data_IF_844871834313
#
_entry.id   IF_844871834313
#
_cell.length_a   1.000
_cell.length_b   1.000
_cell.length_c   1.000
_cell.angle_alpha   90.00
_cell.angle_beta   90.00
_cell.angle_gamma   90.00
#
_symmetry.space_group_name_H-M   'P 1'
#
loop_
_entity.id
_entity.type
_entity.pdbx_description
1 polymer ?
#
# COMPACT_ATOMS: atom_id res chain seq x y z
N UNK A 1 -32.56 13.78 14.14
CA UNK A 1 -32.23 13.57 15.24
C UNK A 1 -30.68 13.77 14.81
N UNK A 2 -29.76 12.89 14.57
CA UNK A 2 -28.42 13.27 14.59
C UNK A 2 -27.71 14.43 14.20
N UNK A 3 -28.36 15.13 13.31
CA UNK A 3 -27.93 16.34 12.84
C UNK A 3 -27.71 17.82 14.05
N UNK A 4 -28.26 17.00 15.31
CA UNK A 4 -28.11 17.90 16.47
C UNK A 4 -26.77 17.71 17.27
N UNK A 5 -26.02 15.96 17.29
CA UNK A 5 -25.11 15.77 17.60
C UNK A 5 -24.08 17.41 18.10
N UNK A 6 -24.20 17.03 19.73
CA UNK A 6 -22.78 18.03 20.43
C UNK A 6 -21.88 17.68 20.28
N UNK A 7 -20.87 18.38 19.61
CA UNK A 7 -19.64 17.94 19.29
C UNK A 7 -18.89 17.98 20.98
N UNK A 8 -19.13 17.29 21.60
CA UNK A 8 -18.56 17.40 23.35
C UNK A 8 -16.65 17.46 22.97
N UNK A 9 -15.99 18.33 22.97
CA UNK A 9 -14.78 18.81 23.07
C UNK A 9 -13.64 17.72 24.12
N UNK A 10 -13.85 16.31 24.10
CA UNK A 10 -13.25 15.59 24.51
C UNK A 10 -12.29 15.14 23.70
N UNK A 11 -11.16 15.46 23.63
CA UNK A 11 -10.15 15.39 22.92
C UNK A 11 -10.16 13.80 22.37
N UNK A 12 -9.97 13.30 21.39
CA UNK A 12 -9.51 12.24 20.69
C UNK A 12 -8.69 12.22 20.76
N UNK A 13 -7.75 10.58 21.65
CA UNK A 13 -6.90 10.37 22.25
C UNK A 13 -6.30 10.21 21.28
N UNK A 14 -4.27 10.35 21.48
CA UNK A 14 -3.08 9.89 20.18
C UNK A 14 -3.16 8.35 20.51
N UNK A 15 -2.88 8.24 19.24
CA UNK A 15 -2.65 6.82 18.99
C UNK A 15 -1.25 6.26 19.75
N UNK A 16 -0.95 5.51 20.44
CA UNK A 16 0.14 5.06 21.00
C UNK A 16 1.34 4.23 20.23
N UNK A 17 2.55 4.90 20.56
CA UNK A 17 3.62 4.33 19.24
C UNK A 17 3.60 2.92 19.83
N UNK A 18 3.83 1.84 18.83
CA UNK A 18 4.26 0.78 19.31
C UNK A 18 5.64 0.05 19.18
N UNK A 19 7.15 0.57 19.69
CA UNK A 19 8.07 -0.10 19.53
C UNK A 19 8.15 -1.80 19.55
N UNK A 20 8.77 -2.18 18.20
CA UNK A 20 9.04 -3.73 17.88
C UNK A 20 10.05 -3.99 18.27
N UNK A 21 11.25 -2.86 17.66
CA UNK A 21 12.66 -3.51 17.59
C UNK A 21 13.00 -2.55 17.82
N UNK A 22 14.13 -2.01 18.66
CA UNK A 22 15.37 -1.33 18.45
C UNK A 22 16.39 -1.41 17.80
N UNK A 23 16.67 -0.10 16.87
CA UNK A 23 17.85 0.44 16.00
C UNK A 23 19.07 0.03 16.09
N UNK A 24 19.29 -0.63 14.97
CA UNK A 24 20.43 -1.03 15.04
C UNK A 24 21.65 -0.08 15.04
N UNK A 25 22.46 0.19 15.73
CA UNK A 25 23.46 1.16 15.60
C UNK A 25 24.86 0.55 15.30
N UNK A 26 24.95 -0.69 14.85
CA UNK A 26 26.18 -1.07 14.50
C UNK A 26 26.49 -1.32 13.03
N UNK A 27 25.04 -1.64 12.13
CA UNK A 27 25.20 -1.88 10.94
C UNK A 27 24.86 -0.89 9.97
N UNK A 28 25.46 0.17 8.89
CA UNK A 28 25.12 1.44 8.20
C UNK A 28 23.00 1.01 7.88
N UNK A 29 22.04 1.94 8.53
CA UNK A 29 21.08 1.39 7.86
C UNK A 29 20.56 2.58 7.98
N UNK A 30 19.15 3.00 7.00
CA UNK A 30 18.51 3.96 6.89
C UNK A 30 16.95 3.94 7.19
N UNK A 31 16.45 4.81 8.05
CA UNK A 31 15.35 4.54 8.74
C UNK A 31 14.28 5.33 8.29
N UNK A 32 13.14 5.05 7.62
CA UNK A 32 12.13 6.01 7.32
C UNK A 32 10.82 5.58 7.90
N UNK A 33 9.67 6.76 7.54
CA UNK A 33 8.24 6.26 8.04
C UNK A 33 7.75 6.14 6.87
N UNK A 34 6.24 5.06 6.42
CA UNK A 34 5.51 4.61 5.54
C UNK A 34 4.21 5.23 5.96
N UNK A 35 3.14 5.61 5.48
CA UNK A 35 1.79 5.35 5.58
C UNK A 35 0.69 4.98 4.84
N UNK A 36 -0.24 4.19 5.28
CA UNK A 36 -0.97 3.52 3.89
C UNK A 36 -2.65 4.45 4.29
N UNK A 37 -3.63 5.32 4.10
CA UNK A 37 -4.45 5.67 4.63
C UNK A 37 -5.70 5.39 3.16
N UNK A 38 -6.66 5.20 3.56
CA UNK A 38 -7.84 5.00 2.67
C UNK A 38 -8.81 6.85 3.49
N UNK A 39 -9.08 7.41 2.54
CA UNK A 39 -9.39 9.12 2.95
C UNK A 39 -10.50 8.89 2.55
N UNK A 40 -11.69 8.12 2.30
CA UNK A 40 -12.79 7.93 1.85
C UNK A 40 -13.38 9.63 0.92
N UNK A 41 -13.80 9.20 -0.44
CA UNK A 41 -13.86 9.72 -1.24
C UNK A 41 -14.94 10.67 -0.60
N UNK A 42 -15.20 12.10 -1.41
CA UNK A 42 -17.04 12.63 -1.52
C UNK A 42 -17.46 11.72 -1.74
N UNK A 43 -17.87 11.04 -3.11
CA UNK A 43 -18.38 10.48 -3.83
C UNK A 43 -19.19 9.26 -2.68
N UNK A 44 -18.44 8.73 -2.21
CA UNK A 44 -19.00 7.22 -1.72
C UNK A 44 -19.14 7.48 0.08
N UNK A 45 -19.00 8.59 0.84
CA UNK A 45 -19.32 9.13 2.15
C UNK A 45 -20.69 9.82 1.67
N UNK A 46 -21.55 9.01 1.48
CA UNK A 46 -23.40 9.08 1.68
C UNK A 46 -24.08 8.41 3.14
N UNK A 47 -24.96 9.23 3.51
CA UNK A 47 -25.57 8.89 4.14
C UNK A 47 -26.34 7.51 4.10
N UNK A 48 -26.76 6.92 2.76
CA UNK A 48 -26.80 5.78 2.96
C UNK A 48 -25.88 4.46 3.08
N UNK A 49 -24.58 4.76 2.74
CA UNK A 49 -23.63 3.98 3.43
C UNK A 49 -23.38 4.57 4.93
N UNK A 50 -23.36 5.39 5.47
CA UNK A 50 -22.76 5.93 6.49
C UNK A 50 -24.10 7.18 7.11
N UNK A 51 -25.14 6.23 7.57
CA UNK A 51 -26.54 6.64 8.13
C UNK A 51 -26.36 6.86 9.60
N UNK A 52 -25.58 6.47 10.54
CA UNK A 52 -25.44 6.95 11.48
C UNK A 52 -24.71 8.38 11.82
N UNK A 53 -23.72 8.50 10.30
CA UNK A 53 -22.48 9.84 10.47
C UNK A 53 -23.76 11.21 10.48
N UNK A 54 -23.74 12.12 11.11
CA UNK A 54 -24.27 13.19 10.80
C UNK A 54 -23.94 13.58 9.63
N UNK A 55 -24.58 14.43 8.62
CA UNK A 55 -24.64 15.24 7.44
C UNK A 55 -23.88 15.98 7.29
N UNK A 56 -23.39 16.73 8.34
CA UNK A 56 -22.51 18.01 8.36
C UNK A 56 -20.73 17.40 8.38
N UNK A 57 -20.93 16.47 9.35
CA UNK A 57 -19.55 15.74 9.39
C UNK A 57 -18.91 14.93 8.00
N UNK A 58 -20.09 14.24 7.60
CA UNK A 58 -19.55 13.37 6.64
C UNK A 58 -19.21 14.66 5.35
N UNK A 59 -19.92 15.57 5.36
CA UNK A 59 -19.33 16.81 4.38
C UNK A 59 -17.89 16.98 3.93
N UNK A 60 -17.60 17.06 2.93
CA UNK A 60 -15.80 16.74 2.53
C UNK A 60 -15.20 17.91 2.77
N UNK A 61 -15.98 19.50 3.06
CA UNK A 61 -15.18 20.82 3.53
C UNK A 61 -15.15 20.55 5.17
N UNK A 62 -15.92 19.47 5.80
CA UNK A 62 -15.52 19.28 7.35
C UNK A 62 -14.57 17.76 7.29
N UNK A 63 -14.61 17.06 6.73
CA UNK A 63 -13.84 15.74 7.03
C UNK A 63 -12.48 15.79 6.37
N UNK A 64 -12.07 17.24 5.12
CA UNK A 64 -10.90 17.37 4.31
C UNK A 64 -9.94 17.95 5.62
N UNK A 65 -10.29 18.40 6.87
CA UNK A 65 -9.67 18.88 7.47
C UNK A 65 -8.56 17.97 8.49
N UNK A 66 -9.84 17.28 9.07
CA UNK A 66 -9.65 15.62 9.83
C UNK A 66 -8.61 14.83 9.03
N UNK A 67 -8.83 15.11 7.71
CA UNK A 67 -8.11 13.98 7.47
C UNK A 67 -6.59 14.75 7.07
N UNK A 68 -6.65 16.02 6.81
CA UNK A 68 -5.11 16.67 6.72
C UNK A 68 -4.34 16.83 7.75
N UNK A 69 -5.29 16.74 8.69
CA UNK A 69 -4.66 16.87 10.42
C UNK A 69 -4.41 15.25 10.79
N UNK A 70 -5.17 14.30 10.03
CA UNK A 70 -4.33 13.11 10.39
C UNK A 70 -2.75 12.70 9.65
N UNK A 71 -3.05 13.00 8.26
CA UNK A 71 -1.69 13.30 7.40
C UNK A 71 -0.57 13.63 7.77
N UNK A 72 -0.35 15.07 8.15
CA UNK A 72 -0.18 15.96 9.23
C UNK A 72 1.07 15.62 10.11
N UNK A 73 -0.07 14.91 11.20
CA UNK A 73 0.22 14.39 12.72
C UNK A 73 1.13 13.38 12.43
N UNK A 74 0.82 12.25 11.51
CA UNK A 74 1.39 11.38 11.47
C UNK A 74 3.18 11.91 10.81
N UNK A 75 2.91 12.55 9.73
CA UNK A 75 4.37 13.17 9.43
C UNK A 75 5.28 12.62 8.95
N UNK A 76 4.12 10.89 8.01
CA UNK A 76 5.29 10.57 7.50
C UNK A 76 6.08 10.45 6.08
N UNK A 77 7.55 9.66 6.16
CA UNK A 77 8.45 10.00 5.06
C UNK A 77 8.01 9.54 3.87
N UNK A 78 6.70 8.44 3.38
CA UNK A 78 6.09 7.87 2.31
C UNK A 78 5.09 8.28 2.73
N UNK A 79 3.80 8.43 2.35
CA UNK A 79 2.20 8.31 2.03
C UNK A 79 1.86 8.12 0.88
N UNK A 80 1.13 6.59 1.07
CA UNK A 80 0.23 5.82 0.27
C UNK A 80 -1.58 6.34 0.33
N UNK A 81 -2.14 7.55 -0.65
CA UNK A 81 -3.30 7.34 -0.22
C UNK A 81 -4.45 6.59 -0.96
N UNK A 82 -5.35 5.97 -0.77
CA UNK A 82 -6.61 5.40 -1.73
C UNK A 82 -7.88 6.52 -1.65
N UNK A 83 -8.47 6.34 -2.44
CA UNK A 83 -10.00 7.16 -2.75
C UNK A 83 -9.72 8.77 -2.67
N UNK A 84 -8.11 9.21 -3.13
CA UNK A 84 -7.78 10.30 -3.80
C UNK A 84 -8.61 11.14 -5.27
N UNK A 85 -9.69 11.67 -4.64
CA UNK A 85 -10.36 12.52 -6.13
C UNK A 85 -9.15 13.28 -6.68
N UNK A 86 -9.47 13.05 -7.83
CA UNK A 86 -8.46 13.88 -9.11
C UNK A 86 -8.48 15.27 -8.84
N UNK A 87 -9.15 16.37 -8.80
CA UNK A 87 -9.39 17.91 -8.64
C UNK A 87 -9.06 18.04 -7.34
N UNK A 88 -9.36 17.12 -6.29
CA UNK A 88 -8.46 17.03 -4.70
C UNK A 88 -7.29 16.87 -4.27
N UNK A 89 -6.73 16.00 -5.55
CA UNK A 89 -5.09 15.73 -5.55
C UNK A 89 -4.37 17.05 -5.65
N UNK A 90 -4.49 17.59 -6.86
CA UNK A 90 -3.70 18.85 -7.50
C UNK A 90 -4.80 20.23 -6.95
N UNK A 91 -6.03 20.30 -6.15
CA UNK A 91 -6.28 21.68 -5.50
C UNK A 91 -5.83 21.52 -3.56
N UNK A 92 -5.84 20.39 -3.21
CA UNK A 92 -5.83 19.88 -1.41
C UNK A 92 -4.41 19.21 -1.58
N UNK A 93 -4.35 18.14 -1.85
CA UNK A 93 -3.19 17.01 -1.05
C UNK A 93 -2.09 17.52 -1.59
N UNK A 94 -1.82 17.88 -2.59
CA UNK A 94 -0.29 18.07 -3.13
C UNK A 94 0.03 19.70 -3.04
N UNK A 95 -0.39 20.39 -2.89
CA UNK A 95 -0.23 22.00 -2.29
C UNK A 95 0.01 21.93 -1.06
N UNK A 96 -0.44 21.09 -0.22
CA UNK A 96 -0.84 21.49 1.34
C UNK A 96 0.43 20.45 1.83
N UNK A 97 0.64 19.05 0.66
CA UNK A 97 2.12 18.32 1.15
C UNK A 97 3.24 19.29 0.48
N UNK A 98 3.62 19.83 -0.73
CA UNK A 98 4.37 20.67 -1.37
C UNK A 98 4.94 21.47 -0.58
N UNK A 99 4.20 22.35 0.61
CA UNK A 99 4.46 23.37 1.31
C UNK A 99 5.28 22.58 2.61
N UNK A 100 5.13 21.21 2.93
CA UNK A 100 5.78 20.32 3.82
C UNK A 100 6.76 19.43 4.10
N UNK A 101 7.60 19.84 2.35
CA UNK A 101 8.76 19.32 1.36
C UNK A 101 8.11 18.09 1.06
N UNK A 102 7.27 17.35 0.63
CA UNK A 102 6.91 16.46 -0.14
C UNK A 102 6.85 16.92 -1.67
N UNK A 103 6.97 15.58 -3.03
CA UNK A 103 6.51 15.33 -4.00
C UNK A 103 5.34 14.69 -3.97
N UNK A 104 4.62 14.30 -5.21
CA UNK A 104 3.51 13.11 -5.09
C UNK A 104 3.36 12.51 -7.10
N UNK A 105 3.16 11.36 -6.75
CA UNK A 105 2.41 10.93 -7.84
C UNK A 105 1.01 10.77 -7.68
N UNK A 106 0.45 11.37 -8.52
CA UNK A 106 -1.24 10.19 -8.61
C UNK A 106 -2.30 9.75 -9.93
N UNK A 107 -2.42 8.86 -10.14
CA UNK A 107 -3.48 8.42 -10.93
C UNK A 107 -4.61 8.31 -10.40
N UNK A 108 -5.64 8.15 -11.73
CA UNK A 108 -7.24 8.57 -11.26
C UNK A 108 -7.53 6.98 -11.80
N UNK A 109 -8.39 6.62 -11.45
CA UNK A 109 -9.16 5.20 -12.08
C UNK A 109 -9.47 5.18 -13.48
N UNK A 110 -9.04 4.09 -14.12
CA UNK A 110 -9.23 3.73 -15.90
C UNK A 110 -10.53 4.47 -16.21
N UNK A 111 -11.76 4.36 -15.50
CA UNK A 111 -13.03 5.07 -15.98
C UNK A 111 -12.65 6.60 -16.50
N UNK A 112 -11.45 7.64 -15.85
CA UNK A 112 -11.62 8.66 -15.83
C UNK A 112 -11.10 9.28 -17.49
N UNK A 113 -10.65 7.81 -18.47
CA UNK A 113 -10.23 8.05 -19.43
C UNK A 113 -11.73 8.46 -20.68
N UNK A 114 -12.96 7.85 -19.92
CA UNK A 114 -14.31 7.77 -20.70
C UNK A 114 -15.35 8.68 -20.51
N UNK A 115 -15.06 9.50 -19.13
CA UNK A 115 -16.14 10.10 -18.82
C UNK A 115 -15.52 11.86 -19.05
N UNK A 116 -16.74 12.29 -19.04
CA UNK A 116 -16.70 14.04 -19.46
C UNK A 116 -15.96 14.28 -18.07
N UNK A 117 -15.07 15.82 -18.80
CA UNK A 117 -14.13 16.43 -17.94
C UNK A 117 -14.54 16.72 -16.72
N UNK A 118 -16.21 17.13 -16.41
CA UNK A 118 -16.64 17.55 -15.14
C UNK A 118 -16.71 16.27 -13.95
N UNK A 119 -16.99 15.17 -14.88
CA UNK A 119 -17.03 14.07 -13.80
C UNK A 119 -15.41 13.56 -13.84
N UNK A 120 -14.96 13.32 -14.59
CA UNK A 120 -13.23 13.20 -14.36
C UNK A 120 -13.05 13.78 -12.88
N UNK A 121 -12.98 15.02 -12.70
CA UNK A 121 -12.55 15.75 -11.21
C UNK A 121 -12.84 14.88 -10.25
N UNK A 122 -14.04 14.19 -10.13
CA UNK A 122 -14.44 13.34 -9.41
C UNK A 122 -14.13 11.62 -9.30
N UNK A 123 -13.55 11.05 -9.91
CA UNK A 123 -12.76 9.92 -10.13
C UNK A 123 -11.96 10.00 -9.01
N UNK A 124 -12.20 9.21 -7.91
CA UNK A 124 -10.64 9.20 -7.60
C UNK A 124 -9.76 7.92 -7.46
N UNK A 125 -8.89 7.78 -7.40
CA UNK A 125 -7.30 7.26 -7.72
C UNK A 125 -6.67 6.89 -6.22
N UNK A 126 -5.20 6.46 -6.37
CA UNK A 126 -4.27 6.07 -5.64
C UNK A 126 -3.09 7.39 -5.78
N UNK A 127 -2.43 7.79 -4.85
CA UNK A 127 -1.39 8.60 -4.52
C UNK A 127 -0.49 8.43 -3.64
N UNK A 128 0.73 8.58 -4.11
CA UNK A 128 2.31 8.12 -3.31
C UNK A 128 2.62 9.79 -3.16
N UNK A 129 3.27 10.15 -2.07
CA UNK A 129 3.87 11.38 -1.50
C UNK A 129 5.17 10.69 -1.00
N UNK A 130 6.00 11.43 -0.95
CA UNK A 130 7.37 11.30 -0.66
C UNK A 130 8.61 12.34 -0.11
N UNK A 131 8.99 12.57 0.83
CA UNK A 131 9.75 13.86 1.35
C UNK A 131 10.84 14.33 0.43
N UNK A 132 10.88 15.01 -0.53
CA UNK A 132 11.90 15.43 -1.29
C UNK A 132 13.49 15.71 -0.84
N UNK A 133 13.72 15.56 0.59
CA UNK A 133 14.63 15.67 1.28
C UNK A 133 15.80 14.24 1.43
N UNK A 134 14.58 13.26 1.35
CA UNK A 134 14.74 12.01 1.68
C UNK A 134 14.84 10.63 0.32
N UNK A 135 14.15 11.12 -0.40
CA UNK A 135 13.77 10.80 -1.88
C UNK A 135 14.18 11.29 -2.91
N UNK A 136 14.73 10.91 -4.41
CA UNK A 136 14.19 11.71 -5.31
C UNK A 136 13.52 10.67 -6.41
N UNK A 137 12.45 10.97 -7.31
CA UNK A 137 11.73 10.17 -8.50
C UNK A 137 12.72 9.72 -9.10
N UNK A 138 12.87 8.52 -9.43
CA UNK A 138 13.47 7.73 -11.10
C UNK A 138 12.27 7.72 -11.81
N UNK A 139 11.29 6.95 -11.24
CA UNK A 139 10.11 6.24 -11.95
C UNK A 139 8.89 6.49 -11.86
N UNK A 140 7.92 6.16 -12.47
CA UNK A 140 6.63 6.66 -12.08
C UNK A 140 5.63 5.48 -12.79
N UNK A 141 4.41 4.75 -12.59
CA UNK A 141 4.04 3.70 -13.11
C UNK A 141 2.69 3.75 -12.62
N UNK A 142 2.04 3.62 -13.20
CA UNK A 142 0.29 3.09 -13.18
C UNK A 142 -0.14 1.82 -13.87
N UNK A 143 -0.36 0.95 -13.17
CA UNK A 143 -1.32 -0.48 -13.27
C UNK A 143 -2.62 -0.55 -13.70
N UNK A 144 -3.62 -0.60 -14.97
CA UNK A 144 -4.66 -0.45 -14.65
C UNK A 144 -5.23 -1.96 -15.05
N UNK A 145 -5.79 -2.47 -13.73
CA UNK A 145 -5.89 -3.77 -13.54
C UNK A 145 -7.13 -4.18 -14.98
N UNK A 146 -7.55 -3.72 -15.61
CA UNK A 146 -8.49 -4.20 -16.84
C UNK A 146 -7.83 -4.23 -17.57
N UNK A 147 -6.82 -3.80 -18.47
CA UNK A 147 -6.02 -3.78 -19.54
C UNK A 147 -5.35 -4.91 -19.20
N UNK A 148 -4.61 -5.06 -18.31
CA UNK A 148 -4.11 -7.01 -18.11
C UNK A 148 -5.02 -7.24 -18.00
N UNK A 149 -6.12 -7.60 -17.18
CA UNK A 149 -6.87 -8.43 -17.37
C UNK A 149 -7.53 -8.69 -18.92
N UNK A 150 -8.02 -7.69 -19.79
CA UNK A 150 -7.66 -7.74 -21.12
C UNK A 150 -6.78 -8.48 -22.24
N UNK A 151 -5.42 -8.08 -21.67
CA UNK A 151 -4.35 -8.61 -22.10
C UNK A 151 -4.48 -10.25 -21.60
N UNK A 152 -4.50 -10.86 -21.20
CA UNK A 152 -4.23 -11.89 -20.36
C UNK A 152 -5.68 -12.59 -20.17
N UNK A 153 -6.65 -12.52 -21.17
CA UNK A 153 -7.48 -12.96 -20.57
C UNK A 153 -8.01 -14.11 -22.15
N UNK A 154 -7.44 -14.33 -22.69
CA UNK A 154 -7.23 -15.98 -23.20
C UNK A 154 -7.91 -16.77 -22.77
N UNK A 155 -8.91 -17.82 -23.62
CA UNK A 155 -9.87 -19.32 -22.83
C UNK A 155 -9.98 -18.69 -21.76
N UNK A 156 -10.53 -17.37 -21.46
CA UNK A 156 -10.94 -17.47 -20.11
C UNK A 156 -12.18 -16.49 -20.25
N UNK A 157 -13.51 -16.70 -20.49
CA UNK A 157 -14.61 -15.77 -19.98
C UNK A 157 -14.49 -15.13 -18.56
N UNK A 158 -14.10 -15.37 -17.85
CA UNK A 158 -14.27 -15.34 -16.61
C UNK A 158 -13.35 -14.36 -16.03
N UNK A 159 -12.07 -14.35 -17.00
CA UNK A 159 -11.55 -13.07 -16.77
C UNK A 159 -11.94 -11.68 -17.18
N UNK A 160 -12.57 -12.18 -18.96
CA UNK A 160 -13.21 -10.84 -19.30
C UNK A 160 -14.90 -10.15 -18.68
N UNK A 161 -15.63 -11.32 -17.96
CA UNK A 161 -16.60 -11.08 -17.73
C UNK A 161 -16.58 -10.41 -16.07
N UNK A 162 -15.34 -11.10 -15.01
CA UNK A 162 -15.44 -10.51 -13.62
C UNK A 162 -14.52 -9.48 -13.71
N UNK A 163 -12.92 -9.74 -13.98
CA UNK A 163 -12.13 -9.06 -13.52
C UNK A 163 -12.24 -7.59 -15.16
N UNK A 164 -11.86 -7.59 -15.75
CA UNK A 164 -11.66 -7.02 -17.01
C UNK A 164 -12.61 -5.74 -16.86
N UNK A 165 -13.98 -6.44 -16.70
CA UNK A 165 -15.02 -4.88 -16.18
C UNK A 165 -15.15 -4.30 -14.66
N UNK A 166 -13.19 -4.95 -14.05
CA UNK A 166 -13.14 -3.88 -12.75
C UNK A 166 -12.33 -2.67 -13.11
N UNK A 167 -12.52 -1.13 -13.01
CA UNK A 167 -11.41 -0.34 -13.36
C UNK A 167 -10.46 0.29 -12.33
N UNK A 168 -10.66 -0.66 -11.69
CA UNK A 168 -9.38 -0.45 -10.11
C UNK A 168 -7.80 -0.13 -10.74
N UNK A 169 -7.16 0.06 -10.04
CA UNK A 169 -5.84 0.52 -10.22
C UNK A 169 -4.76 0.24 -9.32
N UNK A 170 -3.59 -0.06 -9.75
CA UNK A 170 -2.36 0.30 -8.65
C UNK A 170 -1.39 1.35 -9.40
N UNK A 171 -0.63 2.29 -8.49
CA UNK A 171 0.68 3.21 -8.77
C UNK A 171 1.86 2.61 -8.37
N UNK A 172 3.14 2.90 -8.30
CA UNK A 172 3.95 2.79 -8.56
C UNK A 172 5.17 4.13 -8.23
N UNK A 173 6.19 4.11 -7.74
CA UNK A 173 7.27 4.77 -7.69
C UNK A 173 8.69 4.49 -7.31
N UNK A 174 9.42 4.44 -8.40
CA UNK A 174 10.79 4.25 -7.87
C UNK A 174 11.44 5.30 -7.45
N UNK A 175 12.32 5.39 -6.21
CA UNK A 175 13.00 6.26 -5.51
C UNK A 175 14.22 6.02 -5.04
N UNK A 176 15.07 6.90 -5.58
CA UNK A 176 16.52 7.03 -5.15
C UNK A 176 16.56 7.69 -3.80
N UNK A 177 17.07 6.57 -2.44
CA UNK A 177 17.18 6.66 -1.27
C UNK A 177 18.48 7.72 -1.03
N UNK A 178 18.74 8.98 -0.03
CA UNK A 178 19.56 10.16 -0.40
C UNK A 178 20.16 9.18 0.96
N UNK A 179 21.58 9.42 0.61
CA UNK A 179 23.05 8.77 1.95
C UNK A 179 22.93 9.65 3.01
N UNK A 180 22.27 11.03 3.26
CA UNK A 180 22.64 11.73 3.84
C UNK A 180 21.18 11.69 5.09
N UNK A 181 20.61 11.33 5.07
CA UNK A 181 19.33 10.87 6.11
C UNK A 181 19.80 11.24 7.82
N UNK A 182 19.79 12.15 8.51
CA UNK A 182 20.29 12.10 9.95
C UNK A 182 20.21 11.02 10.90
N UNK A 183 21.58 10.26 10.84
CA UNK A 183 21.98 9.21 11.60
C UNK A 183 22.54 8.62 10.74
N UNK A 184 23.09 8.45 9.30
CA UNK A 184 24.32 8.22 8.60
C UNK A 184 25.16 8.96 8.58
N UNK A 185 26.26 8.07 9.50
CA UNK A 185 27.34 8.57 9.46
C UNK A 185 28.68 8.16 8.11
N UNK A 186 27.81 8.43 6.95
CA UNK A 186 28.65 8.02 5.78
C UNK A 186 29.38 9.02 4.82
N UNK A 187 30.62 9.35 4.68
CA UNK A 187 31.28 10.00 3.88
C UNK A 187 32.26 9.03 3.38
N UNK A 188 31.58 8.54 2.15
CA UNK A 188 32.46 7.79 1.19
C UNK A 188 32.46 7.93 -0.13
N UNK A 189 34.17 8.42 -0.34
CA UNK A 189 34.13 8.71 -1.79
C UNK A 189 34.39 7.88 -2.88
N UNK A 190 34.05 7.14 -2.77
CA UNK A 190 33.60 6.23 -4.52
C UNK A 190 32.37 6.17 -4.93
N UNK A 191 32.65 5.77 -6.37
CA UNK A 191 31.29 6.14 -6.44
C UNK A 191 30.11 4.98 -6.59
N UNK A 192 29.93 4.83 -5.78
CA UNK A 192 28.55 3.99 -5.12
C UNK A 192 27.42 4.12 -5.70
N UNK A 193 27.03 2.86 -6.04
CA UNK A 193 25.66 2.33 -6.84
C UNK A 193 24.44 3.18 -5.80
N UNK A 194 23.52 3.85 -7.00
CA UNK A 194 22.26 4.31 -6.13
C UNK A 194 21.24 3.15 -5.36
N UNK A 195 21.12 4.03 -4.42
CA UNK A 195 19.70 2.78 -3.56
C UNK A 195 18.81 3.45 -4.09
N UNK A 196 18.05 2.09 -4.30
CA UNK A 196 16.30 2.57 -5.31
C UNK A 196 15.60 1.78 -4.25
N UNK A 197 14.70 2.25 -3.67
CA UNK A 197 13.52 1.88 -2.94
C UNK A 197 12.46 1.88 -4.23
N UNK A 198 11.30 0.62 -4.32
CA UNK A 198 10.21 0.77 -5.20
C UNK A 198 9.03 1.03 -3.94
N UNK A 199 7.89 1.78 -4.15
CA UNK A 199 6.89 2.13 -3.47
C UNK A 199 5.68 1.82 -3.94
N UNK A 200 4.84 1.20 -3.89
CA UNK A 200 3.56 0.46 -4.73
C UNK A 200 2.43 1.28 -4.02
N UNK A 201 1.48 1.08 -4.24
CA UNK A 201 0.13 1.60 -3.54
C UNK A 201 -1.37 1.10 -4.31
N UNK A 202 -2.08 0.37 -4.15
CA UNK A 202 -3.12 0.01 -5.11
C UNK A 202 -4.54 -0.39 -4.16
N UNK A 203 -5.75 -0.15 -5.11
CA UNK A 203 -6.67 -0.15 -3.89
C UNK A 203 -7.77 -1.35 -5.24
N UNK A 204 -7.99 -2.47 -4.43
CA UNK A 204 -8.64 -3.35 -5.01
C UNK A 204 -10.11 -3.72 -4.92
N UNK A 205 -10.41 -4.50 -5.64
CA UNK A 205 -12.14 -4.62 -6.02
C UNK A 205 -12.87 -4.82 -4.32
N UNK A 206 -14.28 -3.87 -3.99
CA UNK A 206 -14.24 -4.18 -3.13
C UNK A 206 -15.98 -5.18 -2.36
N UNK A 207 -15.97 -5.42 -3.35
CA UNK A 207 -17.47 -6.29 -3.22
C UNK A 207 -17.25 -7.82 -2.56
N UNK A 208 -17.52 -8.32 -1.56
CA UNK A 208 -17.15 -9.76 -0.96
C UNK A 208 -17.30 -11.14 -1.61
N UNK A 209 -18.29 -10.47 -2.82
CA UNK A 209 -18.28 -11.68 -3.86
C UNK A 209 -17.37 -12.05 -4.84
N UNK A 210 -16.33 -11.07 -4.59
CA UNK A 210 -15.62 -11.43 -6.05
C UNK A 210 -14.36 -11.60 -5.16
N UNK A 211 -14.21 -12.39 -4.81
CA UNK A 211 -12.19 -12.95 -3.93
C UNK A 211 -11.49 -13.07 -5.11
N UNK A 212 -12.22 -13.58 -6.28
CA UNK A 212 -11.34 -13.67 -7.22
C UNK A 212 -10.71 -13.20 -7.54
N UNK A 213 -11.33 -11.77 -7.96
CA UNK A 213 -11.00 -10.66 -9.00
C UNK A 213 -9.96 -10.03 -7.66
N UNK A 214 -10.31 -10.06 -6.47
CA UNK A 214 -9.54 -9.65 -5.39
C UNK A 214 -7.97 -9.95 -5.71
N UNK A 215 -8.04 -11.40 -6.03
CA UNK A 215 -6.61 -12.28 -6.09
C UNK A 215 -6.12 -12.06 -7.27
N UNK A 216 -6.68 -11.83 -8.49
CA UNK A 216 -5.96 -11.71 -9.70
C UNK A 216 -5.98 -10.30 -9.79
N UNK A 217 -6.56 -9.31 -9.28
CA UNK A 217 -5.89 -7.91 -9.44
C UNK A 217 -4.54 -7.57 -8.49
N UNK A 218 -4.50 -8.09 -7.33
CA UNK A 218 -3.61 -8.61 -6.62
C UNK A 218 -1.77 -9.32 -7.13
N UNK A 219 -2.32 -10.23 -8.12
CA UNK A 219 -1.34 -11.46 -8.82
C UNK A 219 -0.85 -10.13 -10.05
N UNK A 220 -1.97 -9.82 -10.70
CA UNK A 220 -1.18 -8.79 -12.10
C UNK A 220 -0.49 -7.60 -11.21
N UNK A 221 -0.98 -6.97 -10.23
CA UNK A 221 -0.18 -5.84 -9.32
C UNK A 221 1.39 -6.27 -9.24
N UNK A 222 1.48 -7.58 -8.52
CA UNK A 222 2.90 -8.25 -8.29
C UNK A 222 3.48 -8.47 -9.23
N UNK A 223 2.82 -8.87 -10.27
CA UNK A 223 3.76 -9.49 -11.59
C UNK A 223 4.18 -8.21 -12.77
N UNK A 224 3.65 -6.87 -12.56
CA UNK A 224 3.90 -6.27 -13.42
C UNK A 224 4.31 -5.26 -12.17
N UNK A 225 4.80 -5.27 -11.18
CA UNK A 225 5.80 -4.27 -10.26
C UNK A 225 7.33 -5.14 -10.24
N UNK A 226 7.33 -6.55 -10.30
CA UNK A 226 8.15 -7.42 -11.03
C UNK A 226 9.38 -7.15 -12.24
N UNK A 227 8.23 -6.83 -13.34
CA UNK A 227 8.46 -6.35 -14.67
C UNK A 227 9.21 -4.77 -14.26
N UNK A 228 8.71 -4.13 -13.14
CA UNK A 228 9.51 -2.68 -13.14
C UNK A 228 10.85 -2.56 -12.77
N UNK A 229 10.67 -4.07 -11.62
CA UNK A 229 12.36 -4.00 -11.25
C UNK A 229 12.98 -4.22 -12.54
N UNK A 230 12.75 -5.58 -12.83
CA UNK A 230 13.52 -5.62 -13.77
C UNK A 230 14.10 -5.03 -14.72
N UNK A 231 13.17 -4.09 -15.21
CA UNK A 231 13.54 -2.85 -16.33
C UNK A 231 14.77 -2.31 -15.26
N UNK A 232 14.34 -2.24 -14.14
CA UNK A 232 15.27 -0.90 -13.65
C UNK A 232 16.54 -1.30 -12.91
N UNK A 233 16.47 -2.52 -12.94
CA UNK A 233 17.65 -3.21 -12.47
C UNK A 233 18.55 -3.89 -13.47
N UNK A 234 18.08 -4.04 -14.52
CA UNK A 234 18.91 -4.36 -16.06
C UNK A 234 20.06 -3.63 -16.37
N UNK A 235 21.01 -4.43 -16.07
CA UNK A 235 21.99 -3.69 -16.79
C UNK A 235 22.73 -4.55 -18.57
N UNK A 236 23.10 -3.90 -19.30
CA UNK A 236 23.19 -4.56 -20.49
C UNK A 236 24.78 -5.52 -20.06
N UNK A 237 24.04 -6.40 -20.80
CA UNK A 237 25.00 -7.82 -21.13
C UNK A 237 25.08 -8.46 -19.62
N UNK A 238 24.38 -8.02 -18.81
CA UNK A 238 24.40 -9.08 -17.72
C UNK A 238 22.94 -9.91 -17.52
N UNK A 239 23.10 -11.24 -16.39
CA UNK A 239 21.87 -12.18 -16.77
C UNK A 239 20.33 -11.04 -15.97
N UNK A 240 18.74 -12.02 -16.39
CA UNK A 240 18.20 -11.43 -15.34
C UNK A 240 18.29 -10.85 -14.27
N UNK A 241 18.02 -9.99 -13.43
CA UNK A 241 17.98 -9.24 -12.37
C UNK A 241 17.13 -9.97 -11.52
N UNK A 242 17.53 -10.21 -10.35
CA UNK A 242 16.96 -10.90 -9.09
C UNK A 242 15.75 -9.66 -8.99
N UNK A 243 14.24 -10.26 -8.67
CA UNK A 243 13.18 -9.64 -8.16
C UNK A 243 13.47 -8.90 -7.04
N UNK A 244 14.26 -9.21 -6.32
CA UNK A 244 14.30 -9.24 -4.85
C UNK A 244 15.67 -7.69 -5.04
N UNK A 245 16.64 -7.66 -6.05
CA UNK A 245 17.19 -6.82 -6.05
C UNK A 245 16.95 -5.40 -6.21
N UNK A 246 15.94 -4.93 -6.19
CA UNK A 246 15.87 -3.47 -5.23
C UNK A 246 14.37 -3.50 -4.24
N UNK A 247 14.61 -3.48 -2.92
CA UNK A 247 13.70 -3.48 -2.06
C UNK A 247 12.47 -2.89 -2.47
N UNK A 248 10.83 -3.20 -1.92
CA UNK A 248 9.27 -2.46 -2.10
C UNK A 248 9.28 -3.28 -0.88
N UNK A 249 8.46 -1.57 -1.10
CA UNK A 249 7.00 -1.68 0.09
C UNK A 249 6.05 -1.57 -0.45
N UNK A 250 4.22 -2.03 -0.36
CA UNK A 250 3.63 -1.93 -1.05
C UNK A 250 2.54 -1.71 0.09
N UNK A 251 2.01 -0.64 0.02
CA UNK A 251 1.06 -0.11 0.65
C UNK A 251 -0.39 -0.44 -0.39
N UNK A 252 -1.40 -0.94 0.06
CA UNK A 252 -2.59 -0.70 -0.36
C UNK A 252 -4.10 -1.46 0.70
N UNK A 253 -5.22 -0.79 0.25
CA UNK A 253 -6.89 -1.33 0.68
C UNK A 253 -6.79 -2.36 -0.35
N UNK A 254 -6.66 -3.69 0.28
CA UNK A 254 -6.80 -4.81 -0.55
C UNK A 254 -8.38 -5.43 -0.82
N UNK A 255 -8.92 -5.03 0.40
CA UNK A 255 -10.51 -4.89 0.71
C UNK A 255 -10.77 -6.41 1.11
N UNK A 256 -10.01 -7.13 1.75
CA UNK A 256 -9.58 -8.76 2.01
C UNK A 256 -8.76 -8.84 3.11
N UNK A 257 -9.58 -10.16 4.12
CA UNK A 257 -9.49 -9.80 5.31
C UNK A 257 -7.65 -11.00 5.46
N UNK A 258 -7.07 -11.02 6.61
CA UNK A 258 -5.96 -11.58 6.92
C UNK A 258 -6.07 -13.32 6.30
N UNK A 259 -7.06 -14.26 6.18
CA UNK A 259 -7.51 -15.39 6.43
C UNK A 259 -7.55 -15.86 4.67
N UNK A 260 -7.52 -14.45 3.86
CA UNK A 260 -7.88 -14.46 2.19
C UNK A 260 -6.44 -15.05 1.76
N UNK A 261 -7.21 -15.54 0.44
CA UNK A 261 -6.21 -16.28 -0.41
C UNK A 261 -5.00 -14.63 -1.21
N UNK A 262 -5.52 -13.67 -1.03
CA UNK A 262 -4.42 -12.10 -0.88
C UNK A 262 -3.33 -12.32 -0.20
N UNK A 263 -3.85 -12.36 1.06
CA UNK A 263 -2.49 -12.25 1.82
C UNK A 263 -2.00 -13.34 1.83
N UNK A 264 -2.37 -14.58 1.94
CA UNK A 264 -1.86 -15.51 1.86
C UNK A 264 -0.48 -15.99 0.69
N UNK A 265 -0.81 -15.47 -0.46
CA UNK A 265 -0.25 -15.25 -1.91
C UNK A 265 1.15 -14.15 -1.25
N UNK A 266 0.55 -12.95 -1.15
CA UNK A 266 2.04 -12.30 -0.63
C UNK A 266 2.52 -12.49 0.08
N UNK A 267 1.76 -12.83 1.11
CA UNK A 267 2.90 -13.24 2.52
C UNK A 267 3.75 -14.67 2.45
N UNK A 268 3.12 -15.63 1.57
CA UNK A 268 3.75 -17.06 1.43
C UNK A 268 4.51 -17.34 -0.10
N UNK A 269 4.72 -16.42 -1.00
CA UNK A 269 5.13 -15.97 -2.16
C UNK A 269 4.45 -16.61 -3.16
N UNK A 270 3.27 -17.14 -2.79
CA UNK A 270 2.25 -17.68 -3.85
C UNK A 270 1.28 -18.80 -3.29
N UNK A 271 -0.12 -18.89 -4.23
CA UNK A 271 -0.87 -19.61 -3.98
C UNK A 271 -1.05 -20.72 -5.00
N UNK A 272 -1.70 -21.74 -4.40
CA UNK A 272 -2.73 -22.91 -4.98
C UNK A 272 -3.50 -21.84 -6.01
N UNK A 273 -3.49 -22.63 -7.59
CA UNK A 273 -4.02 -22.41 -8.59
C UNK A 273 -5.62 -22.73 -8.45
N UNK A 274 -5.84 -23.82 -7.43
CA UNK A 274 -7.07 -24.39 -7.20
C UNK A 274 -7.56 -23.17 -5.95
N UNK A 275 -7.15 -22.21 -5.62
CA UNK A 275 -7.74 -22.16 -3.82
C UNK A 275 -9.26 -21.62 -4.30
N UNK A 276 -10.10 -21.50 -3.34
CA UNK A 276 -11.30 -21.49 -2.87
C UNK A 276 -11.92 -19.99 -3.01
N UNK A 277 -10.96 -19.36 -2.83
CA UNK A 277 -11.25 -17.98 -3.47
C UNK A 277 -11.19 -17.43 -4.75
N UNK A 278 -10.37 -18.52 -6.23
CA UNK A 278 -11.25 -18.49 -7.43
C UNK A 278 -12.44 -18.76 -7.51
N UNK A 279 -13.18 -19.38 -7.16
CA UNK A 279 -14.62 -19.91 -6.88
C UNK A 279 -15.16 -21.09 -7.61
N UNK A 280 -14.02 -21.60 -7.66
CA UNK A 280 -14.12 -22.66 -9.07
C UNK A 280 -14.12 -22.34 -10.23
N UNK A 281 -14.04 -21.39 -10.79
CA UNK A 281 -14.07 -20.90 -11.65
C UNK A 281 -12.56 -20.80 -12.46
N UNK A 282 -12.95 -21.30 -13.97
CA UNK A 282 -11.82 -21.12 -14.90
C UNK A 282 -11.03 -20.97 -15.48
N UNK A 283 -10.27 -20.07 -14.56
CA UNK A 283 -9.21 -19.43 -14.82
C UNK A 283 -7.59 -19.90 -15.34
N UNK A 284 -7.62 -20.87 -14.61
CA UNK A 284 -6.38 -22.13 -14.46
C UNK A 284 -5.46 -21.64 -15.72
N UNK A 285 -5.66 -21.90 -16.77
CA UNK A 285 -4.91 -21.58 -18.10
C UNK A 285 -4.19 -20.24 -18.18
N UNK A 286 -5.08 -19.19 -17.90
CA UNK A 286 -4.68 -17.34 -18.03
C UNK A 286 -3.73 -17.26 -16.45
N UNK A 287 -4.01 -17.81 -15.63
CA UNK A 287 -3.79 -17.41 -13.80
C UNK A 287 -1.92 -17.68 -14.38
N UNK A 288 -1.47 -18.54 -15.17
CA UNK A 288 0.49 -19.17 -15.67
C UNK A 288 0.61 -17.67 -15.89
N UNK A 289 0.10 -16.96 -16.38
CA UNK A 289 0.72 -15.73 -16.85
C UNK A 289 0.75 -14.92 -15.83
N UNK A 290 0.22 -14.89 -14.90
CA UNK A 290 0.98 -13.73 -13.83
C UNK A 290 2.33 -14.76 -12.68
N UNK A 291 2.34 -15.94 -13.14
CA UNK A 291 3.27 -16.82 -12.35
C UNK A 291 4.70 -16.23 -12.75
N UNK A 292 5.55 -15.58 -11.77
CA UNK A 292 7.05 -14.64 -11.65
C UNK A 292 7.50 -15.77 -12.11
N UNK A 293 8.21 -16.63 -11.78
CA UNK A 293 8.96 -17.76 -11.24
C UNK A 293 8.80 -18.57 -12.89
N UNK A 294 8.36 -18.25 -13.64
CA UNK A 294 8.11 -18.67 -14.89
C UNK A 294 7.07 -19.47 -15.62
N UNK A 295 6.24 -19.64 -16.27
CA UNK A 295 5.05 -21.01 -16.73
C UNK A 295 5.68 -22.07 -16.49
N UNK A 296 6.99 -22.99 -16.51
CA UNK A 296 6.89 -24.22 -16.55
C UNK A 296 7.44 -24.25 -15.14
N UNK A 297 7.78 -23.53 -13.91
CA UNK A 297 8.73 -24.04 -12.77
C UNK A 297 8.26 -24.14 -12.10
N UNK A 298 6.68 -24.63 -11.86
CA UNK A 298 5.98 -24.96 -10.92
C UNK A 298 4.92 -26.80 -11.58
N UNK A 299 5.69 -27.70 -11.16
CA UNK A 299 4.67 -29.03 -11.45
C UNK A 299 3.67 -28.85 -10.42
N UNK A 300 3.54 -28.13 -9.38
CA UNK A 300 2.65 -28.28 -8.29
C UNK A 300 1.09 -28.09 -8.27
N UNK A 301 1.35 -27.02 -9.38
CA UNK A 301 -0.42 -26.00 -9.89
C UNK A 301 -0.14 -24.78 -8.79
N UNK A 302 1.00 -24.11 -8.48
CA UNK A 302 1.07 -22.97 -7.79
C UNK A 302 1.50 -21.80 -8.56
N UNK A 303 0.68 -20.62 -8.24
CA UNK A 303 0.89 -18.85 -8.84
C UNK A 303 2.08 -18.40 -7.84
N UNK A 304 3.02 -18.03 -8.10
CA UNK A 304 4.11 -17.50 -7.28
C UNK A 304 4.61 -16.97 -7.48
N UNK A 305 5.49 -15.49 -6.68
CA UNK A 305 6.50 -14.45 -6.77
C UNK A 305 7.53 -14.17 -6.07
N UNK A 306 8.15 -13.88 -6.79
CA UNK A 306 9.99 -13.96 -5.84
C UNK A 306 9.92 -13.01 -4.72
N UNK A 307 9.15 -11.82 -4.37
CA UNK A 307 9.13 -11.36 -3.81
C UNK A 307 9.19 -12.51 -1.92
N UNK A 308 10.09 -11.79 -0.93
CA UNK A 308 9.88 -12.04 0.03
C UNK A 308 9.04 -11.00 1.18
N UNK A 309 7.92 -11.14 1.09
CA UNK A 309 7.16 -9.82 1.64
C UNK A 309 6.94 -10.17 3.13
N UNK A 310 6.45 -9.45 4.33
CA UNK A 310 5.94 -9.63 5.01
C UNK A 310 4.99 -8.43 5.25
N UNK A 311 3.91 -8.78 6.09
CA UNK A 311 2.95 -7.25 6.78
C UNK A 311 3.84 -6.61 8.12
N UNK A 312 3.92 -5.45 7.80
CA UNK A 312 4.15 -4.54 8.93
C UNK A 312 3.31 -4.53 10.55
N UNK A 313 1.98 -5.22 10.11
CA UNK A 313 1.04 -4.86 11.46
C UNK A 313 1.11 -6.77 11.31
N UNK A 314 2.00 -7.14 12.28
CA UNK A 314 1.63 -8.72 12.22
C UNK A 314 0.31 -8.99 13.57
N UNK A 315 0.08 -9.98 14.00
CA UNK A 315 -0.33 -10.81 14.98
C UNK A 315 -1.48 -9.57 15.48
N UNK A 316 -2.26 -9.20 14.95
CA UNK A 316 -3.49 -8.53 14.99
C UNK A 316 -3.51 -7.08 16.27
N UNK A 317 -2.11 -6.86 15.80
CA UNK A 317 -1.41 -5.19 16.61
C UNK A 317 -2.58 -4.50 16.33
N UNK A 318 -3.42 -4.14 15.15
CA UNK A 318 -4.64 -3.44 15.15
C UNK A 318 -6.10 -4.97 14.85
N UNK A 319 -7.02 -4.79 15.57
CA UNK A 319 -8.01 -5.02 15.28
C UNK A 319 -8.61 -4.71 14.26
N UNK A 320 -8.51 -3.72 13.40
CA UNK A 320 -9.64 -3.82 12.56
C UNK A 320 -8.82 -2.30 11.97
N UNK A 321 -8.94 -1.69 10.45
CA UNK A 321 -8.40 -1.13 9.92
C UNK A 321 -9.31 -0.11 9.20
N UNK A 322 -10.49 -1.06 8.61
CA UNK A 322 -11.85 -0.82 8.66
C UNK A 322 -12.98 -0.60 9.30
N UNK A 323 -13.62 0.51 10.05
CA UNK A 323 -14.81 0.31 10.72
C UNK A 323 -15.46 1.09 10.58
N UNK A 324 -16.52 0.27 10.15
CA UNK A 324 -18.34 0.81 9.84
C UNK A 324 -18.93 0.02 10.77
N UNK A 325 -20.05 0.39 10.90
CA UNK A 325 -21.40 -0.21 11.17
C UNK A 325 -21.26 -1.89 11.47
N UNK A 326 -21.59 -2.02 10.08
CA UNK A 326 -21.80 -3.42 9.32
C UNK A 326 -20.61 -4.23 9.28
N UNK A 327 -19.63 -3.42 9.36
CA UNK A 327 -18.36 -4.31 8.93
C UNK A 327 -16.99 -3.47 9.65
N UNK A 328 -16.18 -4.79 10.41
CA UNK A 328 -15.06 -4.31 11.00
C UNK A 328 -13.89 -5.38 10.68
N UNK A 329 -12.88 -4.61 9.86
CA UNK A 329 -11.88 -5.68 10.24
C UNK A 329 -10.23 -4.87 9.13
N UNK A 330 -9.43 -5.96 9.16
CA UNK A 330 -8.21 -5.34 8.18
C UNK A 330 -8.10 -5.90 7.38
N UNK A 331 -8.44 -4.69 6.31
CA UNK A 331 -8.41 -5.02 4.82
C UNK A 331 -7.20 -3.84 4.43
N UNK A 332 -6.29 -2.86 5.07
CA UNK A 332 -5.56 -2.50 4.81
C UNK A 332 -4.11 -3.13 5.03
N UNK A 333 -3.18 -3.08 3.87
CA UNK A 333 -1.99 -3.51 4.82
C UNK A 333 -0.59 -2.47 4.30
N UNK A 334 0.39 -2.71 5.20
CA UNK A 334 2.15 -2.06 4.43
C UNK A 334 2.77 -3.39 4.55
N UNK A 335 3.40 -3.83 3.11
CA UNK A 335 4.00 -5.08 3.46
C UNK A 335 5.50 -4.30 2.61
N UNK A 336 6.06 -4.81 2.87
CA UNK A 336 7.97 -4.68 2.99
C UNK A 336 8.55 -5.92 2.59
N UNK A 337 9.61 -5.57 2.20
CA UNK A 337 10.74 -6.74 1.63
C UNK A 337 11.44 -7.09 2.63
N UNK A 338 11.24 -8.21 3.34
CA UNK A 338 11.67 -8.59 4.73
C UNK A 338 13.15 -9.32 4.53
N UNK A 339 13.83 -9.22 3.35
CA UNK A 339 14.83 -9.80 3.52
C UNK A 339 15.95 -7.78 3.34
N UNK A 340 15.12 -7.20 2.91
CA UNK A 340 15.91 -5.53 3.29
C UNK A 340 15.87 -4.38 4.49
N UNK A 341 14.57 -4.98 4.98
CA UNK A 341 14.29 -4.36 5.82
C UNK A 341 13.43 -5.02 7.30
N UNK A 342 13.74 -4.48 8.00
CA UNK A 342 13.39 -4.67 9.80
C UNK A 342 11.96 -3.43 10.14
N UNK A 343 11.21 -3.87 10.67
CA UNK A 343 10.01 -2.92 11.22
C UNK A 343 10.35 -2.82 12.94
N UNK A 344 10.83 -1.24 13.23
CA UNK A 344 11.29 -1.07 14.48
C UNK A 344 9.82 -0.06 15.03
N UNK A 345 8.48 0.21 14.43
CA UNK A 345 7.28 0.25 14.96
C UNK A 345 6.73 0.77 14.46
N UNK A 346 5.48 0.70 15.19
CA UNK A 346 3.81 0.89 14.35
C UNK A 346 3.30 1.75 15.36
N UNK A 347 2.12 2.43 14.34
CA UNK A 347 1.26 3.32 15.09
C UNK A 347 0.14 2.45 15.40
N UNK A 348 -0.72 2.09 16.70
CA UNK A 348 -1.46 1.09 17.29
C UNK A 348 -2.64 1.69 17.21
N UNK A 349 -3.80 0.87 17.49
CA UNK A 349 -4.94 1.02 17.05
C UNK A 349 -5.56 2.28 17.78
N UNK A 350 -6.31 3.23 17.51
CA UNK A 350 -6.84 4.19 18.61
C UNK A 350 -7.86 3.34 19.77
N UNK A 351 -7.70 4.51 20.86
CA UNK A 351 -8.19 3.48 22.15
C UNK A 351 -9.63 3.33 22.18
N UNK A 352 -9.68 1.75 21.94
CA UNK A 352 -11.02 0.97 21.97
C UNK A 352 -11.77 1.09 23.49
N UNK A 353 -11.29 1.99 23.80
CA UNK A 353 -11.99 2.58 25.40
C UNK A 353 -12.87 3.34 25.27
N UNK A 354 -12.09 3.86 24.45
CA UNK A 354 -12.71 5.53 24.32
C UNK A 354 -14.01 5.61 23.12
N UNK A 355 -13.47 4.59 22.48
CA UNK A 355 -15.26 4.51 21.51
C UNK A 355 -15.89 3.59 21.45
N UNK A 356 -15.74 2.88 22.81
CA UNK A 356 -16.99 2.70 23.59
C UNK A 356 -17.61 3.64 24.89
N UNK A 357 -16.66 4.30 25.34
CA UNK A 357 -17.30 5.78 25.88
C UNK A 357 -18.08 6.18 25.21
N UNK A 358 -17.78 6.69 23.95
CA UNK A 358 -18.38 7.80 23.12
C UNK A 358 -19.46 6.99 22.77
N UNK A 359 -20.11 5.65 22.42
CA UNK A 359 -20.74 5.21 21.76
C UNK A 359 -20.38 4.90 20.14
N UNK A 360 -19.31 5.10 20.21
CA UNK A 360 -18.52 4.94 18.63
C UNK A 360 -18.83 3.54 18.01
N UNK A 361 -19.98 3.72 17.42
CA UNK A 361 -20.33 1.56 16.68
C UNK A 361 -19.52 1.96 14.89
N UNK A 362 -19.49 2.95 14.79
CA UNK A 362 -18.85 2.90 13.15
C UNK A 362 -18.25 4.35 12.64
N UNK A 363 -17.55 4.24 11.81
CA UNK A 363 -17.07 5.68 11.10
C UNK A 363 -17.08 5.84 9.69
N UNK A 364 -17.18 7.25 9.19
CA UNK A 364 -16.90 7.92 9.41
C UNK A 364 -17.63 8.53 11.09
N UNK A 365 -16.69 9.65 11.93
CA UNK A 365 -17.49 10.11 12.73
C UNK A 365 -17.25 11.85 13.18
N UNK A 366 -17.93 12.24 13.75
CA UNK A 366 -17.22 14.05 13.87
C UNK A 366 -15.88 14.19 13.92
N UNK A 367 -15.05 12.97 14.61
CA UNK A 367 -13.68 12.92 15.27
C UNK A 367 -12.88 12.07 14.75
N UNK A 368 -13.55 11.19 13.53
CA UNK A 368 -12.81 10.47 12.70
C UNK A 368 -13.41 10.30 11.39
N UNK A 369 -12.52 11.36 10.47
CA UNK A 369 -12.78 11.96 9.43
C UNK A 369 -13.28 10.92 8.09
N UNK A 370 -12.43 9.59 8.21
CA UNK A 370 -12.30 8.78 7.34
C UNK A 370 -13.20 7.09 7.94
N UNK A 371 -13.66 6.41 7.28
CA UNK A 371 -14.09 4.84 7.48
C UNK A 371 -12.81 3.78 7.98
N UNK A 372 -11.33 4.36 7.41
CA UNK A 372 -10.95 3.83 7.84
C UNK A 372 -9.77 4.25 8.89
N UNK A 373 -8.78 3.86 9.19
CA UNK A 373 -8.02 3.73 10.40
C UNK A 373 -6.61 3.96 9.80
N UNK A 374 -5.95 5.27 9.57
CA UNK A 374 -4.46 4.88 9.35
C UNK A 374 -3.67 3.94 9.81
N UNK A 375 -2.93 3.50 8.63
CA UNK A 375 -1.42 2.56 9.04
C UNK A 375 0.02 3.65 8.81
N UNK A 376 0.79 3.45 10.05
CA UNK A 376 2.25 3.93 10.29
C UNK A 376 3.08 3.25 10.42
N UNK A 377 4.30 3.08 10.04
CA UNK A 377 5.14 2.27 10.19
C UNK A 377 6.82 2.58 10.06
N UNK A 378 7.54 2.20 10.79
CA UNK A 378 8.88 3.19 10.83
C UNK A 378 9.69 1.64 10.22
N UNK A 379 10.07 1.73 9.13
CA UNK A 379 11.16 0.38 9.12
C UNK A 379 12.52 0.97 8.28
N UNK A 380 13.18 0.09 8.69
CA UNK A 380 14.77 0.17 8.81
C UNK A 380 15.62 -0.73 7.62
N UNK A 381 15.56 0.58 6.76
CA UNK A 381 16.20 -0.86 4.82
C UNK A 381 18.03 -1.01 5.50
N UNK A 382 18.10 -1.55 5.14
CA UNK A 382 19.75 -2.38 5.17
C UNK A 382 20.43 -2.72 3.65
N UNK A 383 21.50 -1.67 3.20
CA UNK A 383 21.59 -2.05 2.09
C UNK A 383 22.33 -3.35 1.79
N UNK A 384 22.06 -3.75 0.82
CA UNK A 384 23.12 -4.68 0.24
C UNK A 384 23.99 -5.17 0.84
N UNK A 385 24.79 -6.09 1.35
CA UNK A 385 26.14 -6.25 1.88
C UNK A 385 26.99 -6.66 0.91
N UNK A 386 27.59 -5.51 0.56
CA UNK A 386 28.63 -5.90 -0.90
C UNK A 386 29.33 -7.53 -0.50
N UNK A 387 29.21 -8.30 -1.22
CA UNK A 387 29.90 -9.69 -1.04
C UNK A 387 31.57 -9.22 -0.36
N UNK A 388 31.79 -9.94 0.57
CA UNK A 388 33.40 -10.09 1.09
C UNK A 388 33.87 -10.23 0.19
N UNK A 389 34.28 -9.64 -0.79
CA UNK A 389 35.67 -9.49 -1.49
C UNK A 389 37.08 -11.09 -0.98
N UNK A 390 36.63 -12.21 -1.31
CA UNK A 390 37.43 -13.11 -0.91
C UNK A 390 38.79 -12.70 -0.07
N UNK A 391 38.49 -13.29 1.04
CA UNK A 391 39.89 -14.10 1.81
C UNK A 391 39.98 -13.33 3.36
N UNK A 392 39.28 -13.14 4.09
CA UNK A 392 40.08 -12.90 5.71
C UNK A 392 39.32 -13.78 6.68
N UNK A 393 39.55 -14.54 6.77
CA UNK A 393 39.55 -16.19 7.86
C UNK A 393 39.87 -14.91 9.06
N UNK A 394 38.32 -14.70 9.73
CA UNK A 394 38.37 -14.63 11.16
C UNK A 394 38.80 -15.93 12.41
N UNK A 395 39.39 -15.31 13.32
CA UNK A 395 39.95 -16.61 13.65
C UNK A 395 38.72 -16.88 14.81
N UNK A 396 38.64 -18.68 14.40
CA UNK A 396 37.43 -19.25 15.31
C UNK A 396 38.06 -18.82 16.89
N UNK A 397 37.61 -18.41 17.76
CA UNK A 397 37.70 -18.22 19.28
C UNK A 397 37.14 -19.89 19.55
N UNK A 398 38.11 -20.50 20.47
CA UNK A 398 37.17 -21.62 21.11
C UNK A 398 36.57 -21.17 22.39
#
# INVERSE_FOLDING_TARGET
MLDNLAVHPEQLPQRPWITLKERDQILPSVSFTVMCYNVLCDKYATRQLYGYCPSWALNWEYRKKGIMEEIVSCDADIISLQEVETEQYFALFLPALKERGYDGFFSPKSRAKIMSEQEKKHVDGCAIFFRTEKFSLMAKHTVEFNQVAMANSEGSEAMLNRVMTKDNIGVSVLLEVHKDLPGGGMRSNHSVDKQLLMVANAHMHWDPEYSDVKLIQTMMFVSELKSIIEKAASRPGSPAPDPNSIPFVLCADLNSLPDSGVVEYLTNGGVADNHKDFKELRYNECLSNFNCNGKNSTPDGRITHGFQLRSAYENNLMPYTNYTFDFKGVIDYIFYSKTHMDVLGVLGPLDPQWMMENNITGCPHPHIPSDHFSLLTQLELHPPLLPLINGVHLPSRR
#
